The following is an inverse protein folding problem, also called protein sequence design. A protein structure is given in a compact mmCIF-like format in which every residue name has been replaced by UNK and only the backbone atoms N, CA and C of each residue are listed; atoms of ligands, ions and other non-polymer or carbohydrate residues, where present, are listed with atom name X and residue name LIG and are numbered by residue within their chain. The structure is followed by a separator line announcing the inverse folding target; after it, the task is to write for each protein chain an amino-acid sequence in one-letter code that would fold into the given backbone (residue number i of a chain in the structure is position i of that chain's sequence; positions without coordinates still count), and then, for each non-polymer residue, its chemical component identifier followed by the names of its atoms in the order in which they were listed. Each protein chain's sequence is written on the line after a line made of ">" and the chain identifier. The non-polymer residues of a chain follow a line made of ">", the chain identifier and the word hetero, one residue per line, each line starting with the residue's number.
data_IF_239217527242
#
_entry.id   IF_239217527242
#
_cell.length_a   1.000
_cell.length_b   1.000
_cell.length_c   1.000
_cell.angle_alpha   90.00
_cell.angle_beta   90.00
_cell.angle_gamma   90.00
#
_symmetry.space_group_name_H-M   'P 1'
#
loop_
_entity.id
_entity.type
_entity.pdbx_description
1 polymer ?
#
# COMPACT_ATOMS: atom_id res chain seq x y z
N UNK A 1 15.72 7.48 -6.07
CA UNK A 1 15.37 8.43 -4.52
C UNK A 1 16.34 8.06 -3.31
N UNK A 2 15.90 8.66 -2.47
CA UNK A 2 17.17 8.50 -1.27
C UNK A 2 16.52 7.81 -0.68
N UNK A 3 16.40 6.20 -0.10
CA UNK A 3 15.24 6.18 1.09
C UNK A 3 15.58 6.13 1.98
N UNK A 4 16.68 6.60 2.71
CA UNK A 4 16.95 6.71 3.89
C UNK A 4 16.82 8.24 4.83
N UNK A 5 15.80 8.97 3.69
CA UNK A 5 15.38 10.57 4.45
C UNK A 5 14.00 9.98 4.35
N UNK A 6 13.33 8.80 4.71
CA UNK A 6 12.01 8.94 4.90
C UNK A 6 11.77 7.55 6.02
N UNK A 7 10.91 7.40 7.00
CA UNK A 7 10.77 7.14 7.81
C UNK A 7 10.80 5.43 7.77
N UNK A 8 11.00 4.56 8.57
CA UNK A 8 10.95 3.34 8.91
C UNK A 8 9.79 2.10 8.33
N UNK A 9 8.77 3.04 8.06
CA UNK A 9 7.61 2.26 7.70
C UNK A 9 7.05 2.53 6.27
N UNK A 10 7.70 3.70 5.96
CA UNK A 10 7.68 4.27 4.52
C UNK A 10 8.27 3.24 3.69
N UNK A 11 9.74 3.44 3.94
CA UNK A 11 10.43 2.41 3.68
C UNK A 11 10.25 1.27 3.17
N UNK A 12 9.24 0.47 4.17
CA UNK A 12 8.71 -0.83 4.35
C UNK A 12 7.79 -0.77 3.58
N UNK A 13 6.63 -0.04 3.21
CA UNK A 13 5.41 -0.12 2.71
C UNK A 13 6.06 0.43 0.90
N UNK A 14 7.20 0.82 0.47
CA UNK A 14 8.06 0.70 -1.12
C UNK A 14 8.26 -0.77 -1.01
N UNK A 15 8.81 -1.31 -0.12
CA UNK A 15 9.41 -2.56 -0.14
C UNK A 15 7.98 -3.50 -0.55
N UNK A 16 7.21 -3.61 0.19
CA UNK A 16 5.97 -3.91 0.19
C UNK A 16 5.56 -4.15 -0.81
N UNK A 17 4.99 -2.63 -1.62
CA UNK A 17 4.44 -2.33 -2.71
C UNK A 17 5.42 -2.89 -3.96
N UNK A 18 6.95 -3.40 -3.97
CA UNK A 18 7.32 -4.20 -4.89
C UNK A 18 7.14 -5.96 -4.66
N UNK A 19 6.91 -6.01 -3.83
CA UNK A 19 6.41 -7.42 -3.82
C UNK A 19 5.20 -7.63 -4.11
N UNK A 20 4.33 -6.57 -3.87
CA UNK A 20 3.04 -6.53 -5.20
C UNK A 20 3.29 -6.97 -6.33
N UNK A 21 4.05 -5.85 -6.81
CA UNK A 21 4.35 -5.88 -8.34
C UNK A 21 4.94 -7.53 -9.02
N UNK A 22 5.40 -8.05 -8.00
CA UNK A 22 6.04 -9.48 -8.24
C UNK A 22 5.24 -10.45 -8.00
N UNK A 23 4.41 -10.69 -7.09
CA UNK A 23 2.78 -11.07 -7.03
C UNK A 23 2.26 -11.11 -8.02
N UNK A 24 1.59 -9.54 -8.58
CA UNK A 24 0.63 -9.69 -9.45
C UNK A 24 1.45 -10.29 -10.67
N UNK A 25 2.37 -10.23 -11.03
CA UNK A 25 3.32 -10.60 -12.16
C UNK A 25 3.43 -9.20 -13.31
N UNK A 26 3.48 -8.27 -12.76
CA UNK A 26 3.10 -6.58 -13.39
C UNK A 26 4.58 -5.94 -13.49
N UNK A 27 5.20 -5.40 -14.09
CA UNK A 27 7.07 -4.78 -14.24
C UNK A 27 7.00 -3.26 -13.79
N UNK A 28 5.84 -2.54 -13.53
CA UNK A 28 6.22 -1.49 -13.10
C UNK A 28 5.12 -1.11 -11.91
N UNK A 29 6.01 -0.59 -10.84
CA UNK A 29 5.32 -0.06 -9.31
C UNK A 29 4.90 1.09 -9.99
N UNK A 30 3.85 1.20 -9.44
CA UNK A 30 2.81 2.30 -9.61
C UNK A 30 2.38 2.31 -7.95
N UNK A 31 1.17 4.00 -8.14
CA UNK A 31 0.51 4.35 -7.26
C UNK A 31 -0.26 3.60 -6.61
N UNK A 32 -0.73 2.88 -7.13
CA UNK A 32 -2.17 1.46 -6.64
C UNK A 32 -1.46 0.42 -5.61
N UNK A 33 0.04 0.21 -6.59
CA UNK A 33 0.77 -0.59 -5.62
C UNK A 33 1.27 -0.13 -4.03
N UNK A 34 1.87 1.25 -3.97
CA UNK A 34 2.35 1.44 -3.16
C UNK A 34 0.94 2.06 -2.44
N UNK A 35 -0.02 2.49 -2.39
CA UNK A 35 -1.48 2.63 -1.81
C UNK A 35 -1.58 0.99 -1.12
N UNK A 36 -1.81 0.41 -2.19
CA UNK A 36 -2.21 -1.09 -1.15
C UNK A 36 -1.56 -1.31 -0.42
N UNK A 37 -0.20 -1.29 -0.20
CA UNK A 37 0.97 -1.85 0.54
C UNK A 37 1.03 -0.50 2.01
N UNK A 38 0.25 0.58 1.80
CA UNK A 38 0.20 1.46 3.02
C UNK A 38 -1.24 1.50 3.56
N UNK A 39 -2.06 0.90 2.66
CA UNK A 39 -3.89 0.45 3.37
C UNK A 39 -3.26 -0.84 4.49
N UNK A 40 -2.27 -1.88 3.50
CA UNK A 40 -2.15 -2.95 4.35
C UNK A 40 -1.05 -3.20 5.76
N UNK A 41 -0.34 -1.79 5.76
CA UNK A 41 0.45 -1.70 6.71
C UNK A 41 -0.28 -1.75 8.27
N UNK A 42 0.40 -2.95 8.77
CA UNK A 42 0.42 -2.90 10.05
C UNK A 42 0.36 -1.95 11.32
N UNK A 43 -0.63 -1.01 11.94
CA UNK A 43 -0.43 -0.30 12.89
C UNK A 43 0.03 0.86 11.93
N UNK A 44 -0.10 0.80 10.58
CA UNK A 44 0.30 2.33 9.44
C UNK A 44 -0.63 3.23 9.76
N UNK A 45 -0.16 4.62 9.40
CA UNK A 45 -0.91 5.69 9.73
C UNK A 45 -2.30 5.75 8.54
N UNK A 46 -2.04 5.43 7.81
CA UNK A 46 -3.18 5.09 6.64
C UNK A 46 -4.29 4.37 7.12
N UNK A 47 -4.01 3.59 7.31
CA UNK A 47 -5.30 2.62 7.71
C UNK A 47 -5.61 3.16 9.03
N UNK A 48 -5.33 3.64 10.03
CA UNK A 48 -5.46 4.64 11.08
C UNK A 48 -6.42 5.81 10.74
N UNK A 49 -6.01 6.40 9.35
CA UNK A 49 -6.69 7.87 9.32
C UNK A 49 -8.09 7.32 8.34
N UNK A 50 -7.98 6.40 7.83
CA UNK A 50 -9.14 5.42 6.58
C UNK A 50 -10.17 4.86 8.06
N UNK A 51 -9.55 4.33 9.08
CA UNK A 51 -10.86 3.99 10.11
C UNK A 51 -11.49 5.44 10.62
N UNK A 52 -10.35 6.13 11.30
CA UNK A 52 -10.63 7.67 11.99
C UNK A 52 -12.12 8.35 10.63
N UNK A 53 -11.60 8.00 9.67
CA UNK A 53 -12.56 8.72 8.57
C UNK A 53 -13.80 7.71 8.18
N UNK A 54 -14.37 6.74 8.80
CA UNK A 54 -15.77 6.22 8.99
C UNK A 54 -15.27 5.04 7.43
N UNK A 55 -14.06 5.22 7.03
CA UNK A 55 -13.87 4.39 5.67
C UNK A 55 -13.97 2.67 6.15
N UNK A 56 -15.01 1.46 5.60
CA UNK A 56 -14.56 0.14 5.82
C UNK A 56 -13.36 -0.36 5.30
N UNK A 57 -11.84 -0.10 5.63
CA UNK A 57 -10.97 -0.80 5.62
C UNK A 57 -10.47 -2.19 4.93
N UNK A 58 -11.56 -2.94 5.40
CA UNK A 58 -11.27 -4.25 4.37
C UNK A 58 -11.93 -4.25 3.10
N UNK A 59 -13.13 -3.63 2.94
CA UNK A 59 -13.52 -3.42 1.74
C UNK A 59 -13.36 -2.61 0.65
N UNK A 60 -12.03 -1.09 1.31
CA UNK A 60 -11.55 -0.62 0.60
C UNK A 60 -10.23 -1.09 0.16
N UNK A 61 -9.66 -1.92 0.69
CA UNK A 61 -8.22 -2.84 0.14
C UNK A 61 -8.81 -3.76 -0.82
N UNK A 62 -10.00 -4.98 -0.35
CA UNK A 62 -10.49 -5.45 -1.70
C UNK A 62 -10.64 -4.72 -2.80
N UNK A 63 -11.06 -3.59 -2.70
CA UNK A 63 -11.35 -2.77 -4.04
C UNK A 63 -10.05 -2.17 -4.41
N UNK A 64 -8.72 -2.09 -3.87
CA UNK A 64 -7.57 -1.63 -4.19
C UNK A 64 -6.81 -2.57 -4.94
N UNK A 65 -7.34 -3.75 -4.11
CA UNK A 65 -6.63 -5.29 -4.69
C UNK A 65 -7.38 -5.57 -5.99
N UNK A 66 -8.38 -5.48 -6.53
CA UNK A 66 -9.40 -5.47 -7.57
C UNK A 66 -8.58 -4.58 -8.32
N UNK A 67 -8.31 -2.87 -8.09
CA UNK A 67 -7.67 -1.72 -9.03
C UNK A 67 -6.22 -2.68 -9.88
N UNK A 68 -5.45 -3.09 -8.66
CA UNK A 68 -4.31 -3.52 -9.01
C UNK A 68 -4.39 -4.73 -10.12
N UNK A 69 -5.25 -5.67 -10.05
CA UNK A 69 -5.33 -6.82 -11.01
C UNK A 69 -5.92 -6.38 -12.22
N UNK A 70 -6.04 -4.41 -12.73
CA UNK A 70 -6.73 -4.58 -14.08
C UNK A 70 -5.71 -3.74 -15.07
#
# INVERSE_FOLDING_TARGET
>A
MNLEKFTQKAQEAILDAQNIVIEKQQQELDDLHLHLALVNQKDGLIPMLLEGMNVPVPQYVKYLEDQVDK
#
